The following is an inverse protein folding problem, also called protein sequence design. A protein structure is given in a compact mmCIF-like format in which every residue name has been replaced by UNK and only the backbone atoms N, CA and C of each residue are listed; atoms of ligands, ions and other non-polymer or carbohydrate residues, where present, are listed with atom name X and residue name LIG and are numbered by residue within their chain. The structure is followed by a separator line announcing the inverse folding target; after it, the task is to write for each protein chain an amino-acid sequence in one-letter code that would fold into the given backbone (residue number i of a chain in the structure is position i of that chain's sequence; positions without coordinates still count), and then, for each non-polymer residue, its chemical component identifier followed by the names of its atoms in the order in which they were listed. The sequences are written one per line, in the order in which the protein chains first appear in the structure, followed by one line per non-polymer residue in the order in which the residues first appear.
data_IF_138222626709
#
_entry.id   IF_138222626709
#
_cell.length_a   1.000
_cell.length_b   1.000
_cell.length_c   1.000
_cell.angle_alpha   90.00
_cell.angle_beta   90.00
_cell.angle_gamma   90.00
#
_symmetry.space_group_name_H-M   'P 1'
#
loop_
_entity.id
_entity.type
_entity.pdbx_description
1 polymer ?
#
# COMPACT_ATOMS: atom_id res chain seq x y z
N UNK A 1 -24.24 14.76 8.35
CA UNK A 1 -22.83 14.40 7.62
C UNK A 1 -22.94 12.85 6.82
N UNK A 2 -22.16 12.93 5.84
CA UNK A 2 -22.47 12.00 5.07
C UNK A 2 -20.95 11.08 4.81
N UNK A 3 -20.45 9.46 5.45
CA UNK A 3 -18.55 9.54 4.42
C UNK A 3 -19.30 8.76 3.40
N UNK A 4 -19.62 9.73 2.17
CA UNK A 4 -19.28 9.10 1.01
C UNK A 4 -18.56 9.65 0.13
N UNK A 5 -18.29 9.71 -1.29
CA UNK A 5 -17.88 10.28 -2.24
C UNK A 5 -18.21 11.65 -2.19
N UNK A 6 -17.66 12.54 -2.17
CA UNK A 6 -18.40 14.29 -1.62
C UNK A 6 -18.45 14.65 -3.40
N UNK A 7 -17.75 14.60 -4.05
CA UNK A 7 -18.42 14.88 -5.27
C UNK A 7 -20.06 14.19 -6.13
N UNK A 8 -20.21 12.95 -5.61
CA UNK A 8 -21.63 12.44 -5.43
C UNK A 8 -23.00 12.98 -5.68
N UNK A 9 -22.66 14.13 -4.88
CA UNK A 9 -23.84 15.11 -4.58
C UNK A 9 -24.01 16.37 -5.43
N UNK A 10 -23.00 15.96 -6.29
CA UNK A 10 -22.11 17.09 -7.91
C UNK A 10 -20.96 17.14 -7.38
N UNK A 11 -20.16 18.51 -8.54
CA UNK A 11 -19.18 19.00 -8.57
C UNK A 11 -18.96 20.26 -9.43
N UNK A 12 -18.12 20.75 -9.43
CA UNK A 12 -18.10 22.19 -10.61
C UNK A 12 -18.01 21.25 -11.74
N UNK A 13 -17.41 20.38 -12.12
CA UNK A 13 -16.92 19.39 -13.18
C UNK A 13 -17.64 17.73 -13.09
N UNK A 14 -18.84 17.95 -12.32
CA UNK A 14 -19.46 16.53 -12.06
C UNK A 14 -21.28 16.66 -12.07
N UNK A 15 -21.98 15.26 -12.47
CA UNK A 15 -23.37 15.40 -12.06
C UNK A 15 -23.56 14.75 -10.39
N UNK A 16 -25.14 15.47 -10.18
CA UNK A 16 -25.52 14.77 -8.64
C UNK A 16 -26.12 13.11 -9.07
N UNK A 17 -25.46 12.00 -8.76
CA UNK A 17 -26.03 11.00 -8.78
C UNK A 17 -25.34 10.00 -7.47
N UNK A 18 -26.54 11.07 -6.42
CA UNK A 18 -25.68 9.87 -4.79
C UNK A 18 -26.37 8.31 -4.85
N UNK A 19 -25.72 7.52 -5.83
CA UNK A 19 -26.10 6.27 -6.06
C UNK A 19 -26.36 5.23 -4.43
N UNK A 20 -26.71 4.50 -4.25
CA UNK A 20 -26.69 3.41 -3.41
C UNK A 20 -26.66 1.86 -3.90
N UNK A 21 -25.95 1.15 -3.02
CA UNK A 21 -25.35 -0.07 -3.36
C UNK A 21 -24.25 -0.84 -2.95
N UNK A 22 -24.22 -1.80 -2.72
CA UNK A 22 -23.09 -2.58 -2.63
C UNK A 22 -22.09 -2.66 -3.72
N UNK A 23 -20.94 -2.22 -3.21
CA UNK A 23 -19.97 -1.36 -4.68
C UNK A 23 -18.60 -2.02 -4.11
N UNK A 24 -18.90 -2.96 -3.10
CA UNK A 24 -17.31 -3.97 -3.17
C UNK A 24 -17.91 -5.52 -3.28
N UNK A 25 -16.65 -6.45 -3.20
CA UNK A 25 -17.14 -8.28 -3.10
C UNK A 25 -17.72 -8.10 -1.65
N UNK A 26 -18.48 -8.86 -1.39
CA UNK A 26 -18.71 -9.77 -0.40
C UNK A 26 -18.79 -11.17 -0.38
N UNK A 27 -18.22 -11.79 0.61
CA UNK A 27 -18.26 -13.19 0.37
C UNK A 27 -18.32 -13.86 1.86
N UNK A 28 -18.25 -15.02 2.09
CA UNK A 28 -18.48 -15.89 3.03
C UNK A 28 -17.29 -17.02 3.14
N UNK A 29 -17.06 -16.74 4.24
CA UNK A 29 -15.90 -17.84 4.92
C UNK A 29 -16.27 -18.69 6.29
N UNK A 30 -15.82 -20.19 5.52
CA UNK A 30 -16.31 -21.17 6.54
C UNK A 30 -14.34 -21.16 7.49
N UNK A 31 -14.96 -21.17 8.58
CA UNK A 31 -13.45 -21.27 9.59
C UNK A 31 -13.58 -22.33 10.53
N UNK A 32 -12.81 -23.19 10.39
CA UNK A 32 -12.56 -24.82 11.28
C UNK A 32 -11.27 -24.07 12.83
N UNK A 33 -10.70 -23.63 12.50
CA UNK A 33 -9.65 -23.42 13.30
C UNK A 33 -9.03 -21.84 13.41
N UNK A 34 -8.59 -21.40 11.89
CA UNK A 34 -7.95 -20.40 12.13
C UNK A 34 -8.45 -19.29 11.28
N UNK A 35 -9.44 -18.46 10.77
CA UNK A 35 -9.01 -16.96 9.87
C UNK A 35 -8.32 -16.34 9.94
N UNK A 36 -7.28 -15.55 8.42
CA UNK A 36 -6.65 -14.84 8.37
C UNK A 36 -6.89 -13.57 7.95
N UNK A 37 -7.48 -12.94 8.45
CA UNK A 37 -8.62 -11.77 7.99
C UNK A 37 -7.61 -10.58 7.54
N UNK A 38 -6.10 -10.12 8.14
CA UNK A 38 -5.88 -8.83 7.42
C UNK A 38 -4.08 -9.67 7.58
N UNK A 39 -3.35 -9.05 6.28
CA UNK A 39 -1.92 -9.02 6.37
C UNK A 39 -1.88 -8.01 5.75
N UNK A 40 -0.98 -7.04 6.37
CA UNK A 40 -0.11 -6.03 5.84
C UNK A 40 1.19 -5.70 6.08
N UNK A 41 2.26 -5.05 5.24
CA UNK A 41 3.35 -4.57 5.52
C UNK A 41 3.78 -3.23 5.35
N UNK A 42 4.96 -2.61 6.23
CA UNK A 42 5.06 -1.31 5.99
C UNK A 42 6.41 -1.77 6.41
N UNK A 43 7.39 -0.62 5.03
CA UNK A 43 8.88 -0.76 5.08
C UNK A 43 8.93 0.43 5.13
N UNK A 44 9.67 0.99 6.52
CA UNK A 44 10.74 1.60 7.05
C UNK A 44 12.62 1.87 6.72
N UNK A 45 12.82 2.64 6.38
CA UNK A 45 14.31 3.17 6.66
C UNK A 45 14.92 3.45 7.86
N UNK A 46 15.87 2.42 8.54
CA UNK A 46 16.50 2.88 9.51
C UNK A 46 18.39 2.79 9.76
N UNK A 47 19.35 3.70 9.53
CA UNK A 47 20.57 3.95 9.52
C UNK A 47 21.02 2.87 8.01
N UNK A 48 21.34 2.03 7.81
CA UNK A 48 21.64 1.52 6.83
C UNK A 48 21.12 -0.17 6.60
N UNK A 49 19.45 0.10 7.10
CA UNK A 49 18.75 -1.33 7.14
C UNK A 49 16.95 -0.95 6.80
N UNK A 50 16.50 -1.30 5.88
CA UNK A 50 14.98 -1.42 5.60
C UNK A 50 14.59 -2.50 7.01
N UNK A 51 12.97 -2.04 7.64
CA UNK A 51 13.08 -2.69 8.09
C UNK A 51 11.32 -3.07 8.17
N UNK A 52 11.39 -4.77 7.67
CA UNK A 52 9.69 -4.54 6.67
C UNK A 52 8.71 -5.41 7.98
N UNK A 53 7.96 -4.59 8.69
CA UNK A 53 7.00 -4.40 9.42
C UNK A 53 5.66 -5.07 8.78
N UNK A 54 5.58 -6.23 9.61
CA UNK A 54 4.24 -7.05 9.23
C UNK A 54 3.19 -7.23 9.88
N UNK A 55 2.24 -6.93 10.07
CA UNK A 55 1.06 -7.03 10.67
C UNK A 55 0.23 -8.03 10.36
N UNK A 56 -0.16 -8.94 11.17
CA UNK A 56 -1.51 -10.41 11.00
C UNK A 56 -1.98 -9.63 11.66
N UNK A 57 -3.95 -9.71 11.19
CA UNK A 57 -4.90 -10.15 12.24
C UNK A 57 -5.39 -11.29 11.85
N UNK A 58 -5.80 -12.00 13.07
CA UNK A 58 -6.02 -13.51 12.94
C UNK A 58 -7.09 -13.84 14.11
N UNK A 59 -7.95 -14.18 13.34
CA UNK A 59 -8.92 -14.83 14.32
C UNK A 59 -8.81 -16.32 14.34
N UNK A 60 -9.79 -16.87 15.03
CA UNK A 60 -9.67 -18.39 15.96
C UNK A 60 -10.85 -18.61 16.07
N UNK A 61 -11.55 -19.78 15.74
CA UNK A 61 -12.24 -20.59 16.70
C UNK A 61 -11.96 -21.09 17.63
N UNK A 62 -10.96 -21.88 18.19
CA UNK A 62 -10.44 -22.50 19.09
C UNK A 62 -9.09 -21.81 19.54
N UNK A 63 -8.67 -22.36 20.98
CA UNK A 63 -7.31 -21.91 21.21
C UNK A 63 -6.20 -22.72 20.57
N UNK A 64 -5.40 -21.85 19.94
CA UNK A 64 -3.81 -22.45 19.51
C UNK A 64 -3.27 -21.90 19.75
N UNK A 65 -2.28 -23.19 20.35
CA UNK A 65 -0.86 -22.64 20.91
C UNK A 65 0.49 -22.27 20.46
N UNK A 66 0.77 -23.29 18.88
CA UNK A 66 1.64 -23.24 18.43
C UNK A 66 1.15 -22.67 16.50
N UNK A 67 0.71 -22.05 16.14
CA UNK A 67 0.31 -21.61 14.81
C UNK A 67 2.02 -21.13 14.48
N UNK A 68 2.49 -22.28 13.06
CA UNK A 68 3.68 -21.53 13.02
C UNK A 68 3.24 -20.21 11.65
N UNK A 69 4.46 -18.98 11.78
CA UNK A 69 4.35 -18.07 10.67
C UNK A 69 5.44 -18.15 9.71
N UNK A 70 5.80 -17.97 8.50
CA UNK A 70 6.96 -17.73 7.76
C UNK A 70 6.85 -17.00 7.11
N UNK A 71 7.61 -15.77 7.11
CA UNK A 71 7.94 -14.84 6.35
C UNK A 71 8.83 -14.85 4.97
N UNK A 72 8.43 -15.00 3.62
CA UNK A 72 9.85 -14.70 2.69
C UNK A 72 9.99 -13.55 2.08
N UNK A 73 11.30 -13.05 1.44
CA UNK A 73 11.74 -12.36 0.64
C UNK A 73 12.53 -13.11 -0.12
N UNK A 74 12.20 -13.94 -1.38
CA UNK A 74 12.82 -15.34 -1.80
C UNK A 74 13.84 -14.85 -2.15
N UNK A 75 13.57 -13.67 -3.28
CA UNK A 75 14.70 -12.83 -4.60
C UNK A 75 16.03 -12.28 -3.47
N UNK A 76 16.00 -12.26 -2.24
CA UNK A 76 17.20 -11.53 -1.51
C UNK A 76 17.67 -12.93 -0.36
N UNK A 77 16.50 -13.87 -0.61
CA UNK A 77 16.33 -15.53 0.56
C UNK A 77 16.22 -14.80 2.07
N UNK A 78 16.43 -13.87 2.36
CA UNK A 78 15.79 -13.77 3.49
C UNK A 78 14.21 -14.35 3.84
N UNK A 79 14.50 -15.44 5.00
CA UNK A 79 13.17 -16.18 5.68
C UNK A 79 13.36 -15.97 7.30
N UNK A 80 12.36 -15.47 7.65
CA UNK A 80 11.81 -15.50 9.04
C UNK A 80 10.78 -16.62 9.37
N UNK A 81 10.87 -17.28 9.96
CA UNK A 81 10.15 -18.47 11.10
C UNK A 81 10.08 -18.11 12.32
N UNK A 82 8.67 -17.98 12.63
CA UNK A 82 8.49 -17.88 13.73
C UNK A 82 6.99 -18.29 14.46
N UNK A 83 6.66 -18.65 16.01
CA UNK A 83 5.27 -19.26 16.53
C UNK A 83 4.77 -18.54 16.86
N UNK A 84 3.34 -18.54 17.07
CA UNK A 84 2.54 -17.63 17.57
C UNK A 84 1.59 -18.43 18.70
N UNK A 85 1.06 -17.76 19.89
CA UNK A 85 -0.53 -18.01 19.95
C UNK A 85 -1.61 -17.08 19.58
N UNK A 86 -2.51 -18.07 19.67
CA UNK A 86 -3.65 -17.19 19.14
C UNK A 86 -4.93 -17.81 19.99
N UNK A 87 -5.31 -16.54 20.47
CA UNK A 87 -6.21 -16.49 21.72
C UNK A 87 -8.24 -17.42 20.70
N UNK A 88 -8.94 -18.02 21.39
CA UNK A 88 -10.34 -18.36 20.42
C UNK A 88 -11.21 -17.03 20.74
N UNK A 89 -12.21 -17.11 19.97
CA UNK A 89 -13.15 -16.30 20.04
C UNK A 89 -12.94 -14.68 19.92
N UNK A 90 -11.38 -14.29 19.71
CA UNK A 90 -11.18 -12.82 19.93
C UNK A 90 -10.35 -13.05 17.84
N UNK A 91 -10.00 -11.30 17.94
CA UNK A 91 -9.10 -10.61 17.24
C UNK A 91 -7.70 -10.91 17.83
N UNK A 92 -6.80 -11.43 17.25
CA UNK A 92 -5.30 -11.30 17.45
C UNK A 92 -4.63 -10.73 16.64
N UNK A 93 -3.51 -9.80 17.34
CA UNK A 93 -2.64 -9.20 16.43
C UNK A 93 -1.17 -9.86 16.62
N UNK A 94 -0.77 -9.59 15.48
CA UNK A 94 1.09 -10.57 15.51
C UNK A 94 1.62 -9.36 14.27
N UNK A 95 2.29 -8.85 15.02
CA UNK A 95 3.70 -7.66 14.64
C UNK A 95 4.94 -8.57 14.64
N UNK A 96 5.35 -8.53 13.46
CA UNK A 96 6.72 -9.11 13.21
C UNK A 96 7.79 -8.17 11.96
N UNK A 97 9.13 -7.66 12.69
CA UNK A 97 9.83 -6.63 11.59
C UNK A 97 10.93 -7.60 11.40
N UNK A 98 11.31 -7.42 10.04
CA UNK A 98 12.55 -8.31 9.55
C UNK A 98 13.58 -7.09 8.98
N UNK A 99 14.27 -7.45 9.58
CA UNK A 99 15.85 -6.49 8.97
C UNK A 99 16.67 -7.03 7.23
N UNK A 100 16.22 -6.21 6.68
CA UNK A 100 16.96 -6.38 4.99
C UNK A 100 18.24 -4.98 4.93
N UNK A 101 19.27 -5.88 4.81
CA UNK A 101 20.23 -4.90 4.63
C UNK A 101 20.07 -3.97 3.17
N UNK A 102 20.33 -2.68 3.37
CA UNK A 102 20.31 -1.78 1.91
C UNK A 102 21.37 -2.13 0.67
N UNK A 103 22.62 -2.83 1.40
CA UNK A 103 22.99 -3.06 -0.27
C UNK A 103 22.73 -4.58 -0.86
N UNK A 104 21.23 -5.41 -0.08
CA UNK A 104 21.08 -6.56 -1.03
C UNK A 104 19.71 -6.22 -1.63
N UNK A 105 19.32 -5.07 -1.58
CA UNK A 105 18.39 -4.17 -2.37
C UNK A 105 18.36 -3.18 -3.32
N UNK A 106 17.47 -3.45 -4.99
CA UNK A 106 17.46 -2.40 -5.55
C UNK A 106 16.43 -1.28 -5.26
N UNK A 107 16.87 -0.13 -4.89
CA UNK A 107 15.40 1.06 -4.48
C UNK A 107 14.52 0.95 -5.14
N UNK A 108 13.30 1.38 -5.14
CA UNK A 108 12.02 1.29 -5.99
C UNK A 108 12.18 3.24 -6.34
N UNK A 109 12.20 3.80 -7.31
CA UNK A 109 12.46 5.33 -7.96
C UNK A 109 10.82 5.12 -8.56
N UNK A 110 10.49 6.42 -8.53
CA UNK A 110 9.30 7.07 -9.76
C UNK A 110 9.50 7.24 -10.85
N UNK A 111 8.34 7.65 -11.36
CA UNK A 111 8.72 7.60 -12.96
C UNK A 111 9.80 8.06 -13.65
N UNK A 112 10.60 8.26 -14.54
CA UNK A 112 11.79 8.83 -15.26
C UNK A 112 12.74 9.07 -13.68
N UNK A 113 12.94 8.42 -12.84
CA UNK A 113 13.90 8.58 -12.05
C UNK A 113 15.05 7.29 -11.45
N UNK A 114 14.32 5.94 -12.02
CA UNK A 114 15.25 4.53 -11.51
C UNK A 114 14.42 3.69 -12.29
N UNK A 115 14.90 2.54 -11.73
CA UNK A 115 14.11 1.37 -11.78
C UNK A 115 12.73 1.37 -10.52
N UNK A 116 11.45 0.42 -11.16
CA UNK A 116 10.54 0.69 -10.07
C UNK A 116 10.19 -1.15 -9.72
N UNK A 117 11.66 -1.45 -8.64
CA UNK A 117 12.06 -2.67 -8.10
C UNK A 117 11.08 -2.98 -7.58
N UNK A 118 10.20 -3.90 -7.27
CA UNK A 118 9.28 -4.81 -6.58
C UNK A 118 9.54 -5.78 -6.01
N UNK A 119 9.77 -6.60 -4.89
CA UNK A 119 9.75 -7.83 -4.30
C UNK A 119 8.92 -8.61 -3.92
N UNK A 120 8.69 -9.68 -4.14
CA UNK A 120 7.86 -10.30 -3.28
C UNK A 120 8.03 -10.73 -1.86
N UNK A 121 7.14 -10.53 -1.29
CA UNK A 121 6.63 -10.94 -0.08
C UNK A 121 5.83 -11.87 0.17
N UNK A 122 6.07 -13.29 0.45
CA UNK A 122 5.34 -14.12 0.82
C UNK A 122 4.85 -14.27 2.43
N UNK A 123 3.79 -14.42 3.07
CA UNK A 123 3.55 -14.59 3.87
C UNK A 123 2.69 -15.96 4.77
N UNK A 124 2.86 -16.71 5.35
CA UNK A 124 2.30 -18.38 5.02
C UNK A 124 1.88 -18.49 6.97
N UNK A 125 0.95 -18.70 7.21
CA UNK A 125 -0.01 -18.83 8.56
C UNK A 125 0.19 -20.18 8.12
N UNK A 126 0.44 -21.66 9.40
CA UNK A 126 0.04 -22.60 9.10
C UNK A 126 -0.59 -23.29 10.53
N UNK A 127 -1.28 -23.97 10.52
CA UNK A 127 -1.78 -24.58 12.33
C UNK A 127 -2.86 -25.47 11.78
N UNK A 128 -2.25 -26.89 12.73
CA UNK A 128 -3.08 -28.05 12.57
C UNK A 128 -3.75 -28.21 10.88
N UNK A 129 -2.48 -28.48 10.04
CA UNK A 129 -2.52 -28.55 9.07
C UNK A 129 -3.35 -28.24 7.90
N UNK A 130 -4.06 -26.70 8.21
CA UNK A 130 -4.41 -25.46 7.81
C UNK A 130 -3.18 -24.80 6.87
N UNK A 131 -3.52 -23.99 6.33
CA UNK A 131 -2.31 -23.39 5.47
C UNK A 131 -2.52 -22.09 4.90
N UNK A 132 -2.54 -20.67 5.50
CA UNK A 132 -3.09 -19.75 4.48
C UNK A 132 -1.61 -19.02 3.77
N UNK A 133 -2.07 -18.83 3.17
CA UNK A 133 -0.45 -18.15 2.47
C UNK A 133 -1.31 -16.50 1.34
N UNK A 134 -0.04 -15.64 1.95
CA UNK A 134 -0.66 -14.25 1.00
C UNK A 134 0.65 -14.18 0.26
N UNK A 135 0.62 -13.64 -0.89
CA UNK A 135 1.23 -13.17 -1.47
C UNK A 135 1.20 -11.70 -1.71
N UNK A 136 2.49 -10.31 -1.54
CA UNK A 136 2.20 -8.66 -1.41
C UNK A 136 3.32 -8.35 -2.30
N UNK A 137 3.87 -7.56 -2.68
CA UNK A 137 4.73 -6.67 -2.86
C UNK A 137 5.06 -5.33 -2.23
N UNK A 138 6.59 -5.32 -2.29
CA UNK A 138 6.81 -4.73 -1.50
C UNK A 138 8.18 -3.84 -2.05
N UNK A 139 7.79 -2.16 -2.20
CA UNK A 139 9.23 -1.23 -2.80
C UNK A 139 10.16 -1.14 -1.97
N UNK A 140 11.20 -1.04 -1.78
CA UNK A 140 12.02 -0.93 -0.75
C UNK A 140 12.59 0.88 -0.97
N UNK A 141 12.20 1.88 -0.26
CA UNK A 141 12.08 3.15 -0.93
C UNK A 141 12.53 4.01 0.66
N UNK A 142 12.76 5.14 0.83
CA UNK A 142 12.61 6.25 1.31
C UNK A 142 11.72 7.23 0.96
N UNK A 143 11.15 8.19 1.61
CA UNK A 143 10.13 9.52 1.20
C UNK A 143 10.34 10.40 1.85
N UNK A 144 10.89 11.50 1.83
CA UNK A 144 10.55 12.53 3.10
C UNK A 144 10.60 14.03 2.67
N UNK A 145 9.46 14.81 2.85
CA UNK A 145 9.04 15.97 2.86
C UNK A 145 9.81 16.76 3.26
N UNK A 146 10.56 17.82 2.83
CA UNK A 146 11.40 18.82 3.63
C UNK A 146 10.76 19.76 3.57
N UNK A 147 10.87 20.27 4.99
CA UNK A 147 9.95 21.69 5.43
C UNK A 147 11.15 22.35 6.47
N UNK A 148 12.19 22.44 5.94
CA UNK A 148 13.52 23.10 6.81
C UNK A 148 13.48 24.71 6.19
N UNK A 149 13.46 25.66 6.94
CA UNK A 149 13.59 26.76 7.20
C UNK A 149 14.58 27.22 5.77
N UNK A 150 13.99 28.16 5.01
CA UNK A 150 14.81 28.81 3.85
C UNK A 150 15.80 28.91 3.92
N UNK A 151 15.85 30.60 5.37
CA UNK A 151 17.16 30.43 5.97
C UNK A 151 16.94 30.21 7.31
N UNK A 152 17.62 30.02 8.15
CA UNK A 152 17.60 29.41 9.57
C UNK A 152 16.77 30.88 10.54
N UNK A 153 17.96 31.66 10.12
CA UNK A 153 18.06 33.34 10.50
C UNK A 153 17.19 34.31 10.21
N UNK A 154 16.19 34.04 9.37
CA UNK A 154 14.99 34.43 8.61
C UNK A 154 14.15 33.84 8.63
N UNK A 155 13.25 33.32 9.86
CA UNK A 155 12.54 32.37 9.46
C UNK A 155 11.22 33.07 9.00
N UNK A 156 10.91 34.50 8.64
CA UNK A 156 10.08 34.94 8.15
C UNK A 156 10.08 34.50 6.51
N UNK A 157 11.07 34.27 5.91
CA UNK A 157 10.94 34.03 4.67
C UNK A 157 10.23 32.44 4.08
N UNK A 158 9.73 31.99 5.15
CA UNK A 158 9.18 30.70 4.85
C UNK A 158 9.86 29.28 4.67
N UNK A 159 9.37 28.63 4.30
CA UNK A 159 10.01 26.79 4.14
C UNK A 159 10.06 26.25 3.24
N UNK A 160 11.03 25.29 2.95
CA UNK A 160 11.09 24.40 1.92
C UNK A 160 9.64 23.80 1.93
N UNK A 161 9.28 22.97 0.60
CA UNK A 161 8.20 22.11 0.37
C UNK A 161 8.52 21.50 -0.67
N UNK A 162 9.30 20.25 -0.38
CA UNK A 162 9.68 19.44 -1.90
C UNK A 162 9.48 17.45 -1.20
N UNK A 163 9.84 17.09 -2.10
CA UNK A 163 9.67 15.67 -1.95
C UNK A 163 10.85 15.59 -2.49
N UNK A 164 12.33 14.41 -1.19
CA UNK A 164 13.07 13.62 -1.31
C UNK A 164 12.83 12.12 -1.75
N UNK A 165 13.17 11.81 -2.66
CA UNK A 165 12.84 10.07 -2.92
C UNK A 165 14.73 9.56 -3.13
N UNK A 166 14.82 8.38 -1.74
CA UNK A 166 16.21 7.76 -1.85
C UNK A 166 17.26 8.82 -1.90
N UNK A 167 16.91 10.01 -0.70
CA UNK A 167 18.04 10.92 -0.70
C UNK A 167 18.20 12.08 -1.68
N UNK A 168 17.56 11.91 -3.28
CA UNK A 168 17.03 12.84 -3.86
C UNK A 168 16.55 13.58 -4.40
N UNK A 169 16.32 14.82 -4.34
CA UNK A 169 14.93 15.81 -4.53
C UNK A 169 14.63 15.64 -5.65
N UNK A 170 13.03 15.55 -5.87
CA UNK A 170 12.24 15.01 -6.77
C UNK A 170 11.56 15.96 -7.42
N UNK A 171 11.72 16.60 -8.24
CA UNK A 171 10.38 17.74 -8.83
C UNK A 171 9.15 16.72 -9.33
N UNK A 172 8.16 17.16 -8.55
CA UNK A 172 6.80 16.16 -8.93
C UNK A 172 6.20 16.95 -10.14
N UNK A 173 5.75 16.08 -11.10
CA UNK A 173 5.09 16.01 -12.24
C UNK A 173 4.32 15.30 -12.44
N UNK A 174 2.44 16.19 -12.53
CA UNK A 174 1.42 15.07 -12.54
C UNK A 174 0.42 16.49 -12.65
N UNK A 175 -0.51 15.44 -12.02
CA UNK A 175 -2.28 16.43 -12.15
C UNK A 175 -2.71 15.31 -11.11
N UNK A 176 -4.12 16.15 -10.99
CA UNK A 176 -5.34 15.28 -10.02
C UNK A 176 -6.18 14.38 -10.59
N UNK A 177 -6.31 13.05 -9.89
CA UNK A 177 -6.83 12.19 -10.37
C UNK A 177 -8.02 12.41 -9.67
N UNK A 178 -9.22 12.26 -10.17
CA UNK A 178 -10.70 11.96 -9.87
C UNK A 178 -11.47 10.73 -10.15
N UNK A 179 -12.31 9.83 -9.44
CA UNK A 179 -13.34 8.87 -10.00
C UNK A 179 -13.41 9.05 -11.54
N UNK A 180 -12.91 7.92 -12.15
CA UNK A 180 -13.29 7.40 -13.29
C UNK A 180 -14.69 7.29 -13.88
N UNK A 181 -15.19 6.86 -12.85
CA UNK A 181 -16.98 7.24 -12.85
C UNK A 181 -17.15 7.24 -11.81
N UNK A 182 -18.78 7.94 -11.76
CA UNK A 182 -20.05 8.00 -10.61
C UNK A 182 -20.47 6.78 -10.39
N UNK A 183 -20.54 5.97 -11.07
CA UNK A 183 -20.84 4.60 -10.36
C UNK A 183 -19.68 3.91 -10.54
N UNK A 184 -19.21 3.36 -9.11
CA UNK A 184 -17.82 2.84 -8.69
C UNK A 184 -18.06 0.92 -8.98
N UNK A 185 -19.51 0.66 -8.89
CA UNK A 185 -19.69 -1.06 -9.25
C UNK A 185 -19.23 -1.54 -10.53
N UNK A 186 -19.11 -0.66 -11.53
CA UNK A 186 -18.36 -0.82 -12.63
C UNK A 186 -16.68 -1.40 -12.82
N UNK A 187 -17.09 -2.49 -13.34
CA UNK A 187 -15.77 -2.56 -13.66
C UNK A 187 -14.73 -1.36 -14.72
N UNK A 188 -14.06 -1.08 -14.13
CA UNK A 188 -13.31 0.03 -14.85
C UNK A 188 -11.66 -0.08 -15.41
N UNK A 189 -11.39 -1.22 -14.93
CA UNK A 189 -9.84 -1.82 -14.68
C UNK A 189 -9.10 -1.53 -15.71
N UNK A 190 -10.12 -1.32 -17.25
CA UNK A 190 -9.45 -1.43 -18.63
C UNK A 190 -8.83 0.44 -18.46
N UNK A 191 -9.87 1.53 -18.43
CA UNK A 191 -10.30 2.73 -18.42
C UNK A 191 -8.82 3.31 -17.07
N UNK A 192 -9.10 2.85 -16.45
CA UNK A 192 -8.18 2.91 -15.00
C UNK A 192 -6.73 2.72 -15.32
N UNK A 193 -6.22 1.67 -16.46
CA UNK A 193 -4.86 1.17 -16.77
C UNK A 193 -4.46 1.96 -18.27
N UNK A 194 -5.53 2.21 -19.15
CA UNK A 194 -5.24 2.88 -20.07
C UNK A 194 -4.78 4.81 -19.78
N UNK A 195 -5.82 5.13 -18.45
CA UNK A 195 -5.25 6.53 -17.88
C UNK A 195 -4.04 6.68 -17.22
N UNK A 196 -3.76 5.54 -16.74
CA UNK A 196 -2.08 5.60 -15.58
C UNK A 196 -0.66 5.28 -16.69
N UNK A 197 -1.46 4.27 -17.96
CA UNK A 197 -0.16 4.29 -18.92
C UNK A 197 -0.11 5.86 -19.85
N UNK A 198 -1.46 6.31 -19.75
CA UNK A 198 -1.34 7.93 -20.25
C UNK A 198 -0.51 8.76 -19.79
N UNK A 199 -0.80 8.35 -18.35
CA UNK A 199 0.27 9.43 -17.52
C UNK A 199 1.63 9.12 -17.35
N UNK A 200 1.94 7.96 -17.76
CA UNK A 200 3.49 7.60 -17.30
C UNK A 200 4.04 8.16 -18.78
N UNK A 201 3.45 8.04 -20.06
CA UNK A 201 3.51 8.21 -21.32
C UNK A 201 3.88 9.70 -21.52
N UNK A 202 3.12 10.50 -20.88
CA UNK A 202 3.34 12.01 -20.87
C UNK A 202 4.19 12.29 -19.33
N UNK A 203 5.24 11.45 -19.32
CA UNK A 203 6.27 11.68 -18.25
C UNK A 203 6.00 12.67 -17.18
N UNK A 204 4.61 11.90 -16.06
CA UNK A 204 4.31 12.38 -15.03
C UNK A 204 5.01 10.89 -14.04
N UNK A 205 4.71 11.33 -12.65
CA UNK A 205 5.52 10.88 -11.61
C UNK A 205 5.00 11.28 -10.25
N UNK A 206 3.90 11.93 -10.73
CA UNK A 206 2.74 11.92 -9.25
C UNK A 206 1.32 11.85 -9.95
N UNK A 207 0.27 11.49 -9.25
CA UNK A 207 -0.80 11.56 -9.29
C UNK A 207 -1.52 12.23 -7.88
N UNK A 208 -2.13 13.15 -7.51
CA UNK A 208 -3.22 13.21 -6.54
C UNK A 208 -4.54 12.65 -6.44
N UNK A 209 -4.34 11.77 -5.59
CA UNK A 209 -5.83 11.21 -5.74
C UNK A 209 -6.71 12.30 -4.56
N UNK A 210 -7.39 12.91 -5.53
CA UNK A 210 -8.59 14.12 -4.85
C UNK A 210 -9.37 13.60 -3.77
N UNK A 211 -9.53 14.56 -2.95
CA UNK A 211 -9.98 14.53 -1.41
C UNK A 211 -11.51 14.17 -1.36
N UNK A 212 -12.21 14.88 -2.81
CA UNK A 212 -13.88 14.64 -2.99
C UNK A 212 -14.52 13.67 -3.57
N UNK A 213 -13.06 12.81 -4.03
CA UNK A 213 -13.22 11.26 -4.79
C UNK A 213 -13.31 10.52 -3.81
N UNK A 214 -12.65 9.07 -3.44
CA UNK A 214 -12.70 8.29 -2.80
C UNK A 214 -11.16 7.75 -2.89
N UNK A 215 -11.03 6.71 -1.73
CA UNK A 215 -9.57 6.39 -1.62
C UNK A 215 -10.26 5.03 -3.11
N UNK A 216 -9.00 4.88 -3.78
CA UNK A 216 -8.97 4.16 -5.34
C UNK A 216 -8.70 2.38 -4.59
N UNK A 217 -9.26 1.54 -5.92
CA UNK A 217 -9.06 0.51 -6.03
C UNK A 217 -7.73 -0.02 -5.63
N UNK A 218 -7.19 -1.46 -4.78
CA UNK A 218 -6.16 -2.00 -4.83
C UNK A 218 -5.48 -2.03 -6.33
N UNK A 219 -6.44 -1.92 -8.04
CA UNK A 219 -5.59 -2.43 -9.01
C UNK A 219 -5.21 -1.22 -8.95
N UNK A 220 -5.68 0.21 -8.90
CA UNK A 220 -5.24 1.36 -9.46
C UNK A 220 -3.55 1.87 -8.37
N UNK A 221 -3.74 1.41 -7.51
CA UNK A 221 -2.58 1.58 -6.70
C UNK A 221 -1.61 0.36 -6.94
N UNK A 222 -2.10 -1.14 -6.87
CA UNK A 222 -0.83 -1.56 -8.05
C UNK A 222 -0.01 -1.41 -9.07
N UNK A 223 -1.09 -0.95 -10.00
CA UNK A 223 -0.84 0.00 -11.44
C UNK A 223 0.05 0.93 -11.41
N UNK A 224 -0.02 1.98 -9.68
CA UNK A 224 0.86 3.48 -9.77
C UNK A 224 2.34 2.70 -9.09
N UNK A 225 1.99 1.56 -8.73
CA UNK A 225 3.56 0.54 -8.37
C UNK A 225 4.80 0.14 -8.93
N UNK A 226 3.78 -0.31 -10.43
CA UNK A 226 4.38 -1.46 -11.10
C UNK A 226 4.56 -0.16 -12.41
N UNK A 227 4.00 0.79 -12.85
CA UNK A 227 4.53 1.25 -14.38
C UNK A 227 5.90 1.89 -13.99
N UNK A 228 6.15 0.79 -15.25
CA UNK A 228 7.86 1.92 -15.38
C UNK A 228 7.79 2.32 -17.28
N UNK A 229 8.67 2.98 -17.02
CA UNK A 229 9.32 3.44 -18.30
C UNK A 229 10.71 2.97 -18.77
#
# INVERSE_FOLDING_TARGET
MYRKTQASFSWDWGPSFPTVGIWQPISVEGVHTIFVDKISAVVSFKKQYFIVSVRITVWSAVKVKNAKVTLALPEISITNRFTISINPLNRNFVERRVSVPNNVVERWWPNGSGKQKLYKLVVSVSCEGQKFDKEMRVGFRTVRLIQDYVNIEKPTLGRYFYFMINDRPIFLKGSNWIPVSTFPARNHRFREKFLLESARESNMNVLRVWGGGRYESDHFYTLADELVR
#
